data_IF_772290797825
#
_entry.id   IF_772290797825
#
_cell.length_a   1.000
_cell.length_b   1.000
_cell.length_c   1.000
_cell.angle_alpha   90.00
_cell.angle_beta   90.00
_cell.angle_gamma   90.00
#
_symmetry.space_group_name_H-M   'P 1'
#
loop_
_entity.id
_entity.type
_entity.pdbx_description
1 polymer ?
#
# COMPACT_ATOMS: atom_id res chain seq x y z
N UNK A 1 11.05 -8.13 29.86
CA UNK A 1 11.36 -7.19 30.58
C UNK A 1 11.14 -5.95 28.90
N UNK A 2 9.81 -5.29 28.45
CA UNK A 2 10.29 -4.71 27.24
C UNK A 2 11.30 -3.62 27.43
N UNK A 3 12.00 -3.33 26.47
CA UNK A 3 13.13 -1.88 26.67
C UNK A 3 12.02 -0.91 26.30
N UNK A 4 11.63 -0.19 27.23
CA UNK A 4 11.43 1.17 26.59
C UNK A 4 12.05 1.81 25.65
N UNK A 5 10.91 1.50 24.12
CA UNK A 5 10.94 2.03 23.35
C UNK A 5 11.13 3.79 23.10
N UNK A 6 12.68 4.58 23.19
CA UNK A 6 12.35 5.58 23.31
C UNK A 6 12.04 6.07 22.43
N UNK A 7 11.10 6.74 22.48
CA UNK A 7 10.35 7.67 21.39
C UNK A 7 11.08 8.08 20.02
N UNK A 8 11.36 7.22 19.19
CA UNK A 8 11.90 7.98 17.64
C UNK A 8 11.46 8.80 17.67
N UNK A 9 12.43 10.14 16.98
CA UNK A 9 11.84 11.22 16.16
C UNK A 9 11.41 11.08 15.05
N UNK A 10 11.06 11.92 14.24
CA UNK A 10 10.41 11.79 12.46
C UNK A 10 11.88 11.21 11.22
N UNK A 11 12.89 12.35 12.04
CA UNK A 11 14.13 11.83 11.37
C UNK A 11 14.79 10.35 11.72
N UNK A 12 15.04 10.31 12.80
CA UNK A 12 15.60 8.74 13.18
C UNK A 12 14.38 7.65 12.27
N UNK A 13 13.07 7.98 12.28
CA UNK A 13 12.26 6.95 11.72
C UNK A 13 12.41 6.76 10.21
N UNK A 14 12.93 8.43 9.63
CA UNK A 14 13.50 8.20 8.55
C UNK A 14 14.67 8.06 7.84
N UNK A 15 15.49 7.76 8.88
CA UNK A 15 17.10 7.56 9.10
C UNK A 15 17.37 6.08 8.41
N UNK A 16 16.16 5.42 9.73
CA UNK A 16 15.82 3.76 9.78
C UNK A 16 15.35 3.51 8.47
N UNK A 17 14.54 4.05 7.83
CA UNK A 17 13.72 3.63 7.02
C UNK A 17 14.68 3.83 5.45
N UNK A 18 15.09 4.80 5.30
CA UNK A 18 16.54 5.37 4.22
C UNK A 18 17.63 4.20 4.49
N UNK A 19 18.03 3.71 5.56
CA UNK A 19 18.94 2.39 5.85
C UNK A 19 18.38 1.44 5.71
N UNK A 20 17.37 1.03 5.41
CA UNK A 20 17.00 -0.57 4.98
C UNK A 20 17.69 -1.01 4.34
N UNK A 21 17.66 -2.50 4.40
CA UNK A 21 19.20 -3.61 3.74
C UNK A 21 18.63 -3.37 2.17
N UNK A 22 19.67 -3.34 1.30
CA UNK A 22 19.41 -4.05 -0.13
C UNK A 22 19.08 -2.28 -0.94
N UNK A 23 18.79 -1.03 0.08
CA UNK A 23 18.53 0.39 -0.78
C UNK A 23 19.77 1.15 -1.37
N UNK A 24 20.60 1.04 -0.24
CA UNK A 24 22.00 1.51 -0.81
C UNK A 24 21.84 3.11 -0.67
N UNK A 25 20.86 3.69 -0.16
CA UNK A 25 20.88 5.26 -0.15
C UNK A 25 21.68 5.68 0.76
N UNK A 26 22.26 6.89 0.25
CA UNK A 26 23.75 7.34 1.18
C UNK A 26 22.76 8.28 2.49
N UNK A 27 23.05 7.81 3.50
CA UNK A 27 22.63 9.11 4.75
C UNK A 27 23.02 10.42 4.30
N UNK A 28 23.49 10.56 4.07
CA UNK A 28 24.19 12.10 4.33
C UNK A 28 23.35 12.80 3.09
N UNK A 29 22.37 12.51 2.47
CA UNK A 29 21.19 12.81 1.53
C UNK A 29 19.74 13.73 2.49
N UNK A 30 20.09 12.84 4.06
CA UNK A 30 18.73 13.22 4.83
C UNK A 30 18.92 14.26 5.19
N UNK A 31 20.28 15.25 5.05
CA UNK A 31 20.75 16.71 5.45
C UNK A 31 19.56 17.40 4.77
N UNK A 32 19.01 17.02 3.29
CA UNK A 32 18.34 18.03 2.55
C UNK A 32 16.76 17.60 3.23
N UNK A 33 16.52 17.43 4.11
CA UNK A 33 15.72 17.04 4.60
C UNK A 33 15.05 18.12 5.63
N UNK A 34 13.61 19.00 5.26
CA UNK A 34 13.45 20.46 6.19
C UNK A 34 11.95 19.28 6.82
N UNK A 35 11.44 19.43 8.02
CA UNK A 35 10.84 18.48 8.43
C UNK A 35 9.91 19.35 9.18
N UNK A 36 8.59 20.28 9.20
CA UNK A 36 7.44 21.11 9.48
C UNK A 36 6.57 20.73 10.28
N UNK A 37 5.95 22.10 10.78
CA UNK A 37 4.57 21.58 11.55
C UNK A 37 4.38 20.87 12.83
N UNK A 38 3.48 20.80 13.28
CA UNK A 38 3.14 20.37 14.82
C UNK A 38 4.18 18.59 15.09
N UNK A 39 4.21 18.71 16.32
CA UNK A 39 4.67 16.87 16.55
C UNK A 39 3.32 16.27 16.81
N UNK A 40 3.33 14.89 16.89
CA UNK A 40 2.22 14.24 17.16
C UNK A 40 1.62 14.40 18.53
N UNK A 41 0.27 14.42 19.01
CA UNK A 41 -0.87 14.02 17.58
C UNK A 41 -0.62 14.90 16.95
N UNK A 42 -0.87 15.00 15.69
CA UNK A 42 -1.29 15.58 14.36
C UNK A 42 -2.85 15.68 14.01
N UNK A 43 -3.76 14.20 14.57
CA UNK A 43 -4.72 13.50 14.31
C UNK A 43 -5.23 12.80 15.55
N UNK A 44 -6.32 12.73 16.12
CA UNK A 44 -7.16 12.02 17.11
C UNK A 44 -6.45 11.17 17.27
N UNK A 45 -5.27 10.05 17.76
CA UNK A 45 -4.68 8.39 17.43
C UNK A 45 -4.11 8.81 18.72
N UNK A 46 -3.86 7.58 19.13
CA UNK A 46 -2.70 7.00 20.33
C UNK A 46 -1.77 6.39 19.33
N UNK A 47 -1.63 6.44 18.49
CA UNK A 47 -0.62 6.00 17.03
C UNK A 47 0.01 7.23 16.14
N UNK A 48 1.31 7.41 16.57
CA UNK A 48 1.91 8.66 15.74
C UNK A 48 2.25 8.52 14.19
N UNK A 49 0.36 9.48 13.98
CA UNK A 49 0.25 9.32 12.48
C UNK A 49 0.82 10.44 11.84
N UNK A 50 1.16 11.26 12.65
CA UNK A 50 1.31 12.64 11.91
C UNK A 50 3.31 12.48 11.61
N UNK A 51 3.99 11.12 12.37
CA UNK A 51 5.34 10.61 12.53
C UNK A 51 5.33 10.55 11.36
N UNK A 52 4.56 9.20 11.17
CA UNK A 52 4.21 8.17 9.83
C UNK A 52 4.06 8.42 8.60
N UNK A 53 3.39 10.01 8.57
CA UNK A 53 2.39 10.22 7.33
C UNK A 53 4.11 10.95 6.86
N UNK A 54 4.60 11.96 7.75
CA UNK A 54 5.83 13.31 7.16
C UNK A 54 6.86 11.77 6.80
N UNK A 55 7.49 10.94 7.87
CA UNK A 55 8.18 10.11 7.38
C UNK A 55 7.94 9.32 5.88
N UNK A 56 6.74 8.78 5.83
CA UNK A 56 6.70 7.85 4.20
C UNK A 56 6.93 9.22 3.07
N UNK A 57 6.07 10.00 3.25
CA UNK A 57 6.11 11.38 2.05
C UNK A 57 7.61 12.00 1.96
N UNK A 58 8.09 11.77 3.31
CA UNK A 58 9.73 12.36 3.40
C UNK A 58 10.73 11.74 2.42
N UNK A 59 10.62 10.17 3.30
CA UNK A 59 11.22 8.90 2.05
C UNK A 59 11.03 8.78 0.72
N UNK A 60 9.84 9.12 0.20
CA UNK A 60 9.57 8.97 -1.15
C UNK A 60 10.11 10.17 -1.76
N UNK A 61 9.59 11.52 -1.39
CA UNK A 61 10.16 12.70 -2.28
C UNK A 61 11.50 13.06 -1.75
N UNK A 62 12.61 12.30 -1.12
CA UNK A 62 13.48 12.51 -1.01
C UNK A 62 14.33 11.50 -2.20
N UNK A 63 14.17 10.27 -1.69
CA UNK A 63 14.78 9.06 -3.16
C UNK A 63 14.27 9.67 -4.42
N UNK A 64 13.08 10.70 -4.89
CA UNK A 64 12.60 11.19 -6.03
C UNK A 64 14.08 12.16 -6.35
N UNK A 65 14.24 13.63 -5.52
CA UNK A 65 15.41 14.53 -5.50
C UNK A 65 16.49 13.57 -5.46
N UNK A 66 16.64 12.71 -4.85
CA UNK A 66 18.14 12.32 -5.04
C UNK A 66 18.55 11.19 -6.64
N UNK A 67 17.32 10.75 -7.13
CA UNK A 67 17.29 10.05 -8.60
C UNK A 67 17.50 11.82 -9.35
N UNK A 68 16.99 12.11 -9.34
CA UNK A 68 17.40 13.47 -9.80
C UNK A 68 18.97 14.20 -9.81
N UNK A 69 19.36 14.10 -8.71
CA UNK A 69 20.87 14.03 -8.28
C UNK A 69 22.05 13.33 -9.14
N UNK A 70 21.49 11.97 -9.45
CA UNK A 70 22.25 10.96 -9.64
C UNK A 70 22.16 11.05 -11.33
N UNK A 71 21.14 11.97 -11.88
CA UNK A 71 21.08 12.26 -13.32
C UNK A 71 22.09 13.09 -14.03
N UNK A 72 21.62 14.36 -13.00
CA UNK A 72 22.09 16.03 -13.33
C UNK A 72 23.38 16.04 -12.89
N UNK A 73 23.83 15.00 -11.75
CA UNK A 73 25.36 15.80 -11.09
C UNK A 73 25.04 16.32 -9.41
N UNK A 74 25.77 16.50 -8.42
CA UNK A 74 25.82 16.96 -7.31
C UNK A 74 25.23 17.97 -6.93
N UNK A 75 25.48 18.93 -7.97
CA UNK A 75 24.86 20.29 -7.55
C UNK A 75 23.59 20.73 -7.87
N UNK A 76 22.69 19.32 -8.55
CA UNK A 76 21.50 19.62 -8.58
C UNK A 76 20.64 18.87 -7.47
N UNK A 77 21.24 18.97 -5.96
CA UNK A 77 20.54 18.53 -5.05
C UNK A 77 19.60 19.48 -4.48
N UNK A 78 18.12 18.99 -4.41
CA UNK A 78 17.40 19.22 -3.81
C UNK A 78 17.16 19.52 -2.27
N UNK A 79 16.30 20.31 -2.05
CA UNK A 79 15.88 20.20 -0.08
C UNK A 79 14.45 19.91 -0.61
N UNK A 80 14.25 19.00 0.36
CA UNK A 80 12.71 18.13 0.46
C UNK A 80 12.05 18.75 1.84
N UNK A 81 10.97 19.64 1.72
CA UNK A 81 10.17 20.06 2.80
C UNK A 81 8.77 19.16 3.06
N UNK A 82 8.45 18.82 4.06
CA UNK A 82 7.39 17.90 4.47
C UNK A 82 6.69 18.79 5.85
N UNK A 83 5.92 19.25 5.92
CA UNK A 83 4.80 19.40 6.89
C UNK A 83 3.79 18.41 7.33
N UNK A 84 3.97 17.91 8.53
CA UNK A 84 3.50 16.88 9.29
C UNK A 84 1.94 17.02 9.06
N UNK A 85 0.85 18.46 9.51
CA UNK A 85 -0.65 18.50 8.86
C UNK A 85 -0.72 18.50 7.47
N UNK A 86 0.11 18.95 7.17
CA UNK A 86 0.12 18.48 5.24
C UNK A 86 0.01 16.85 4.78
N UNK A 87 1.15 16.23 5.59
CA UNK A 87 1.28 14.91 5.23
C UNK A 87 0.02 14.25 5.40
N UNK A 88 -0.27 14.51 7.24
CA UNK A 88 -1.61 13.78 7.38
C UNK A 88 -3.03 13.99 6.78
N UNK A 89 -3.06 15.14 6.27
CA UNK A 89 -4.01 15.04 5.07
C UNK A 89 -3.95 14.27 3.96
N UNK A 90 -2.90 14.28 3.43
CA UNK A 90 -2.51 13.49 2.06
C UNK A 90 -2.91 11.85 2.09
N UNK A 91 -2.45 11.34 3.57
CA UNK A 91 -3.09 10.08 4.00
C UNK A 91 -4.54 10.23 3.83
N UNK A 92 -5.02 10.77 3.88
CA UNK A 92 -6.85 10.80 3.80
C UNK A 92 -7.21 12.30 2.68
N UNK A 93 -6.31 12.16 1.50
CA UNK A 93 -6.56 12.60 0.00
C UNK A 93 -7.96 12.10 -0.53
N UNK A 94 -8.85 10.97 -0.30
CA UNK A 94 -9.47 10.56 -1.03
C UNK A 94 -10.88 10.96 -0.02
N UNK A 95 -10.63 11.64 0.68
CA UNK A 95 -11.78 12.34 2.24
C UNK A 95 -11.81 13.58 1.74
N UNK A 96 -11.27 14.34 0.81
CA UNK A 96 -10.79 15.96 0.56
C UNK A 96 -10.92 16.22 -0.65
N UNK A 97 -10.94 15.26 -2.01
CA UNK A 97 -11.06 15.44 -3.11
C UNK A 97 -12.80 15.91 -3.29
N UNK A 98 -12.31 16.90 -4.75
CA UNK A 98 -13.72 17.42 -4.90
C UNK A 98 -14.22 17.50 -6.62
N UNK A 99 -15.18 17.25 -6.92
CA UNK A 99 -15.58 17.02 -8.38
C UNK A 99 -16.61 18.28 -8.53
N UNK A 100 -16.72 18.82 -9.48
CA UNK A 100 -17.40 20.51 -9.59
C UNK A 100 -17.59 20.78 -8.38
N UNK A 101 -17.13 21.14 -6.99
CA UNK A 101 -16.99 21.53 -5.41
C UNK A 101 -17.16 20.71 -4.68
N UNK A 102 -18.09 19.47 -5.19
CA UNK A 102 -18.89 18.20 -4.19
C UNK A 102 -17.66 17.11 -3.37
N UNK A 103 -17.70 16.88 -2.44
CA UNK A 103 -17.08 15.76 -1.95
C UNK A 103 -17.82 14.48 -2.87
N UNK A 104 -16.73 14.02 -2.94
CA UNK A 104 -17.10 12.34 -3.79
C UNK A 104 -18.06 11.39 -2.66
N UNK A 105 -19.01 10.58 -2.87
CA UNK A 105 -19.55 9.75 -2.10
C UNK A 105 -18.62 9.36 -1.85
N UNK A 106 -19.57 8.53 -0.22
CA UNK A 106 -18.32 7.52 0.52
C UNK A 106 -18.53 5.72 -0.11
N UNK A 107 -17.02 5.65 -0.07
CA UNK A 107 -16.79 4.36 -0.09
C UNK A 107 -16.83 3.01 0.07
N UNK A 108 -17.73 3.01 1.15
CA UNK A 108 -17.93 1.91 2.39
C UNK A 108 -19.02 1.60 2.20
N UNK A 109 -19.32 0.24 1.79
CA UNK A 109 -20.67 -0.65 1.98
C UNK A 109 -21.19 -0.72 3.12
N UNK A 110 -22.73 -0.55 3.16
CA UNK A 110 -23.64 -0.41 4.30
C UNK A 110 -23.18 -2.05 4.70
N UNK A 111 -22.85 -2.92 4.88
CA UNK A 111 -22.89 -3.82 5.68
C UNK A 111 -20.74 -3.84 6.08
N UNK A 112 -20.02 -3.32 5.12
CA UNK A 112 -18.89 -3.20 5.56
C UNK A 112 -18.69 -2.99 7.45
N UNK A 113 -18.08 -3.18 7.68
CA UNK A 113 -17.14 -2.86 9.27
C UNK A 113 -17.35 -4.08 9.92
N UNK A 114 -17.58 -3.66 11.56
CA UNK A 114 -17.01 -4.50 12.77
C UNK A 114 -18.23 -5.26 13.27
N UNK A 115 -18.81 -6.35 13.12
CA UNK A 115 -19.85 -6.96 14.16
C UNK A 115 -19.04 -8.05 15.05
N UNK A 116 -20.28 -8.13 16.41
CA UNK A 116 -19.82 -8.51 17.00
C UNK A 116 -19.86 -10.41 16.90
N UNK A 117 -19.49 -11.06 17.54
CA UNK A 117 -19.64 -12.52 17.76
C UNK A 117 -19.49 -13.03 18.82
N UNK A 118 -20.19 -14.54 18.79
CA UNK A 118 -19.51 -15.30 20.42
C UNK A 118 -18.63 -14.67 21.12
N UNK A 119 -17.97 -14.48 20.86
CA UNK A 119 -16.53 -14.74 21.34
C UNK A 119 -15.53 -13.26 21.34
N UNK A 120 -16.19 -12.75 20.20
CA UNK A 120 -15.00 -11.18 19.84
C UNK A 120 -15.79 -10.52 18.87
N UNK A 121 -15.11 -9.90 18.12
CA UNK A 121 -15.27 -9.67 17.19
C UNK A 121 -15.20 -10.20 15.97
N UNK A 122 -15.48 -9.95 14.12
CA UNK A 122 -15.07 -9.29 13.11
C UNK A 122 -15.01 -8.54 12.60
N UNK A 123 -14.40 -8.03 11.66
CA UNK A 123 -14.15 -6.94 10.53
C UNK A 123 -14.43 -7.24 9.20
N UNK A 124 -15.49 -7.29 8.37
CA UNK A 124 -15.77 -7.59 6.70
C UNK A 124 -15.26 -6.46 6.55
N UNK A 125 -15.38 -6.75 4.54
CA UNK A 125 -14.49 -5.27 4.04
C UNK A 125 -15.25 -6.21 2.75
N UNK A 126 -17.01 -5.83 2.88
CA UNK A 126 -18.09 -5.75 1.66
C UNK A 126 -17.95 -4.68 0.23
N UNK A 127 -17.15 -3.74 0.38
CA UNK A 127 -17.05 -2.82 -0.62
C UNK A 127 -17.19 -2.98 -2.36
N UNK A 128 -16.85 -4.64 -2.46
CA UNK A 128 -16.97 -5.46 -3.53
C UNK A 128 -18.05 -6.42 -3.85
N UNK A 129 -19.21 -6.00 -4.84
CA UNK A 129 -20.47 -6.77 -4.49
C UNK A 129 -19.82 -8.40 -4.47
N UNK A 130 -18.95 -8.86 -5.08
CA UNK A 130 -18.50 -10.28 -4.59
C UNK A 130 -17.72 -10.70 -3.58
N UNK A 131 -16.99 -9.77 -2.80
CA UNK A 131 -16.75 -10.15 -1.52
C UNK A 131 -17.88 -10.23 -0.37
N UNK A 132 -19.13 -9.19 -0.68
CA UNK A 132 -19.93 -9.17 -0.14
C UNK A 132 -21.25 -10.76 0.01
N UNK A 133 -20.73 -10.75 -1.26
CA UNK A 133 -21.82 -12.12 -1.50
C UNK A 133 -21.13 -13.12 -0.92
N UNK A 134 -19.73 -13.82 -0.97
CA UNK A 134 -19.21 -14.32 -0.47
C UNK A 134 -19.58 -14.15 0.99
N UNK A 135 -19.26 -13.48 2.12
CA UNK A 135 -19.60 -13.53 3.17
C UNK A 135 -21.23 -13.13 3.51
N UNK A 136 -22.22 -13.26 2.75
CA UNK A 136 -23.81 -13.50 3.05
C UNK A 136 -23.84 -15.08 2.83
N UNK A 137 -22.72 -15.30 2.17
CA UNK A 137 -23.04 -16.96 1.53
C UNK A 137 -22.86 -17.70 2.82
N UNK A 138 -21.49 -17.36 3.44
CA UNK A 138 -21.00 -18.08 4.72
C UNK A 138 -21.78 -18.07 5.76
N UNK A 139 -22.60 -16.77 5.76
CA UNK A 139 -23.74 -16.17 7.04
C UNK A 139 -25.05 -17.45 6.76
N UNK A 140 -25.21 -17.58 5.33
CA UNK A 140 -26.53 -18.66 5.19
C UNK A 140 -27.68 -17.26 4.71
N UNK A 141 -27.28 -16.46 4.56
CA UNK A 141 -28.26 -15.09 4.26
C UNK A 141 -28.79 -14.49 2.77
N UNK A 142 -29.46 -14.72 2.56
CA UNK A 142 -29.72 -14.59 1.44
C UNK A 142 -28.86 -13.18 0.40
N UNK A 143 -28.34 -13.70 -0.79
CA UNK A 143 -27.34 -12.72 -1.57
C UNK A 143 -28.20 -11.26 -2.36
N UNK A 144 -29.63 -12.07 -2.55
CA UNK A 144 -30.38 -11.24 -3.05
C UNK A 144 -32.17 -10.98 -2.42
N UNK A 145 -32.60 -10.22 -1.95
CA UNK A 145 -32.68 -8.87 -1.79
C UNK A 145 -31.65 -9.16 -0.82
N UNK A 146 -30.06 -7.74 -0.60
CA UNK A 146 -29.44 -8.02 0.04
C UNK A 146 -29.47 -7.74 1.56
N UNK A 147 -29.56 -8.04 2.71
CA UNK A 147 -29.97 -7.81 3.87
C UNK A 147 -30.07 -6.79 4.93
N UNK A 148 -30.44 -6.32 5.71
CA UNK A 148 -30.33 -5.32 6.73
C UNK A 148 -28.55 -5.41 7.44
N UNK A 149 -28.01 -4.16 8.08
CA UNK A 149 -26.96 -4.32 8.75
C UNK A 149 -27.39 -5.22 9.88
N UNK A 150 -28.46 -5.15 10.35
CA UNK A 150 -29.08 -5.87 12.15
C UNK A 150 -29.43 -7.40 11.74
N UNK A 151 -29.72 -7.78 10.42
CA UNK A 151 -30.07 -9.33 10.00
C UNK A 151 -28.55 -9.85 10.00
N UNK A 152 -27.64 -9.66 9.41
CA UNK A 152 -26.11 -9.18 9.21
C UNK A 152 -25.84 -9.64 10.64
N UNK A 153 -25.64 -8.48 11.29
CA UNK A 153 -25.53 -9.01 13.12
C UNK A 153 -25.73 -10.21 13.56
N UNK A 154 -27.51 -9.99 13.96
CA UNK A 154 -27.94 -10.87 13.84
C UNK A 154 -27.31 -12.57 13.93
N UNK A 155 -26.87 -12.71 12.75
CA UNK A 155 -26.34 -13.84 11.72
C UNK A 155 -24.76 -14.26 12.88
N UNK A 156 -23.99 -13.49 12.94
CA UNK A 156 -22.81 -13.13 13.23
C UNK A 156 -22.60 -13.60 15.00
N UNK A 157 -24.09 -13.27 15.64
CA UNK A 157 -23.66 -14.09 17.42
C UNK A 157 -23.79 -15.08 17.63
N UNK A 158 -24.04 -15.96 16.49
CA UNK A 158 -24.00 -17.37 17.20
C UNK A 158 -22.45 -17.84 16.49
N UNK A 159 -21.74 -16.96 15.79
CA UNK A 159 -20.24 -17.66 15.42
C UNK A 159 -19.37 -17.60 16.31
N UNK A 160 -18.04 -18.39 15.93
CA UNK A 160 -16.66 -17.64 16.70
C UNK A 160 -16.00 -17.04 15.71
N UNK A 161 -15.92 -15.73 16.32
CA UNK A 161 -14.78 -14.90 15.81
C UNK A 161 -13.62 -15.66 15.07
N UNK A 162 -12.72 -16.39 15.72
CA UNK A 162 -12.23 -17.56 14.51
C UNK A 162 -12.68 -18.29 13.75
N UNK A 163 -13.17 -19.02 13.86
CA UNK A 163 -14.27 -19.99 12.99
C UNK A 163 -14.66 -19.19 11.74
N UNK A 164 -15.25 -18.27 11.91
CA UNK A 164 -16.11 -17.57 11.23
C UNK A 164 -14.85 -16.50 9.87
N UNK A 165 -13.77 -16.30 10.65
CA UNK A 165 -12.63 -15.60 9.84
C UNK A 165 -12.01 -16.90 8.86
N UNK A 166 -11.63 -18.34 9.40
CA UNK A 166 -11.00 -18.87 8.32
C UNK A 166 -11.82 -19.76 7.49
N UNK A 167 -13.27 -20.07 7.74
CA UNK A 167 -14.47 -20.40 6.68
C UNK A 167 -14.94 -19.38 5.77
N UNK A 168 -14.88 -17.99 5.98
CA UNK A 168 -15.32 -17.07 4.94
C UNK A 168 -13.45 -16.71 4.31
N UNK A 169 -12.27 -16.76 4.82
CA UNK A 169 -11.31 -16.71 4.42
C UNK A 169 -11.03 -17.96 3.00
N UNK A 170 -11.05 -19.07 3.40
CA UNK A 170 -11.18 -19.92 2.73
C UNK A 170 -12.66 -20.06 1.70
N UNK A 171 -13.01 -19.33 1.77
CA UNK A 171 -14.40 -19.20 0.45
C UNK A 171 -13.59 -18.19 -0.41
N UNK A 172 -12.87 -17.43 -0.06
CA UNK A 172 -12.27 -16.30 -0.78
C UNK A 172 -13.12 -15.21 0.19
N UNK A 173 -13.36 -14.78 0.79
CA UNK A 173 -13.98 -14.13 1.94
C UNK A 173 -13.08 -13.28 2.06
N UNK A 174 -13.35 -11.46 2.67
CA UNK A 174 -12.60 -10.62 3.08
C UNK A 174 -13.07 -10.12 4.25
N UNK A 175 -12.37 -11.01 5.45
CA UNK A 175 -12.79 -10.65 6.92
C UNK A 175 -11.18 -10.40 7.79
N UNK A 176 -11.24 -10.02 8.89
CA UNK A 176 -10.24 -10.35 10.24
C UNK A 176 -10.72 -10.51 11.26
N UNK A 177 -10.23 -11.67 12.19
CA UNK A 177 -11.02 -11.36 14.09
C UNK A 177 -10.03 -10.06 14.04
N UNK A 178 -10.88 -9.55 15.12
CA UNK A 178 -10.31 -8.20 15.78
C UNK A 178 -9.41 -8.93 16.98
N UNK A 179 -8.33 -8.87 16.62
CA UNK A 179 -7.06 -9.19 17.66
C UNK A 179 -6.78 -7.91 18.77
N UNK A 180 -6.17 -8.62 19.77
CA UNK A 180 -5.03 -7.82 20.31
C UNK A 180 -3.68 -7.62 19.97
N UNK A 181 -3.05 -7.14 20.54
CA UNK A 181 -1.67 -6.96 20.26
C UNK A 181 -1.06 -8.09 20.98
N UNK A 182 -1.09 -8.61 21.57
CA UNK A 182 -0.33 -10.06 22.36
C UNK A 182 -1.16 -11.44 21.80
N UNK A 183 -2.06 -10.99 20.92
CA UNK A 183 -3.02 -12.03 20.73
C UNK A 183 -2.32 -12.47 18.83
N UNK A 184 -2.30 -10.84 18.18
CA UNK A 184 -1.28 -10.73 17.45
C UNK A 184 0.32 -11.59 17.09
N UNK A 185 0.73 -10.77 18.31
CA UNK A 185 2.23 -11.64 18.61
C UNK A 185 2.45 -12.77 19.04
N UNK A 186 1.12 -13.70 19.42
CA UNK A 186 1.28 -14.83 19.57
C UNK A 186 1.21 -15.80 18.18
N UNK A 187 0.39 -14.92 17.24
CA UNK A 187 0.09 -15.65 15.95
C UNK A 187 0.74 -15.92 14.91
N UNK A 188 0.98 -17.22 14.41
CA UNK A 188 1.91 -18.31 13.76
C UNK A 188 2.46 -17.13 12.71
N UNK A 189 1.49 -16.70 11.67
CA UNK A 189 2.07 -15.36 10.78
C UNK A 189 2.34 -14.52 11.27
N UNK A 190 2.57 -13.61 12.22
CA UNK A 190 3.18 -12.49 12.66
C UNK A 190 4.32 -13.26 13.88
N UNK A 191 4.53 -14.09 14.00
CA UNK A 191 5.92 -14.78 14.74
C UNK A 191 6.77 -15.44 13.39
N UNK A 192 6.27 -15.49 11.73
CA UNK A 192 6.72 -15.85 10.78
C UNK A 192 7.59 -14.50 10.03
N UNK A 193 6.34 -13.41 10.42
CA UNK A 193 7.24 -12.12 9.78
C UNK A 193 8.27 -11.17 10.47
N UNK A 194 8.22 -11.96 11.74
CA UNK A 194 9.12 -11.14 13.13
C UNK A 194 10.63 -10.55 12.72
N UNK A 195 10.48 -9.53 12.40
CA UNK A 195 11.93 -8.93 11.65
C UNK A 195 11.66 -8.69 10.44
N UNK A 196 10.65 -9.45 9.45
CA UNK A 196 10.85 -8.95 8.23
C UNK A 196 11.06 -6.99 8.30
N UNK A 197 11.93 -6.56 7.33
CA UNK A 197 11.81 -4.99 6.77
C UNK A 197 10.59 -4.88 5.96
N UNK A 198 9.50 -3.54 6.43
CA UNK A 198 8.37 -3.57 5.27
C UNK A 198 8.54 -3.03 4.33
N UNK A 199 9.81 -3.04 3.72
CA UNK A 199 10.44 -3.05 2.29
C UNK A 199 12.08 -3.55 2.03
N UNK A 200 11.73 -4.83 0.60
CA UNK A 200 12.62 -5.49 0.82
C UNK A 200 12.81 -5.60 -0.91
N UNK A 201 14.15 -5.28 -1.34
CA UNK A 201 14.96 -5.09 -2.66
C UNK A 201 16.04 -6.21 -2.79
N UNK A 202 15.19 -7.18 -3.86
CA UNK A 202 16.06 -8.03 -4.19
C UNK A 202 17.01 -8.21 -5.81
N UNK A 203 18.10 -8.51 -6.14
CA UNK A 203 18.12 -8.16 -8.10
C UNK A 203 17.99 -9.53 -8.20
N UNK A 204 17.06 -10.06 -9.33
CA UNK A 204 16.76 -10.46 -9.74
C UNK A 204 17.28 -10.74 -11.12
N UNK A 205 17.81 -9.61 -11.73
CA UNK A 205 18.89 -10.34 -12.99
C UNK A 205 19.92 -9.12 -13.41
N UNK A 206 20.85 -9.51 -14.09
CA UNK A 206 21.61 -8.30 -15.16
C UNK A 206 20.80 -7.56 -16.24
N UNK A 207 21.59 -6.06 -16.24
CA UNK A 207 20.65 -5.27 -17.20
C UNK A 207 21.59 -4.18 -17.89
N UNK A 208 21.40 -3.62 -19.03
CA UNK A 208 22.09 -2.49 -18.99
C UNK A 208 22.11 -0.96 -18.10
N UNK A 209 23.26 -0.59 -17.98
CA UNK A 209 22.60 0.95 -17.33
C UNK A 209 21.16 1.74 -18.12
N UNK A 210 20.92 1.88 -17.06
CA UNK A 210 19.90 3.24 -17.61
C UNK A 210 20.50 4.43 -18.56
N UNK A 211 19.94 4.60 -19.67
CA UNK A 211 20.27 5.43 -20.32
C UNK A 211 19.17 6.88 -20.20
N UNK A 212 19.48 7.22 -18.92
CA UNK A 212 18.80 8.34 -18.50
C UNK A 212 18.43 9.80 -19.50
N UNK A 213 17.27 10.42 -19.73
CA UNK A 213 17.31 12.00 -19.76
C UNK A 213 18.01 12.69 -18.91
N UNK A 214 19.02 13.66 -19.32
CA UNK A 214 19.25 14.90 -18.14
C UNK A 214 19.36 16.23 -19.24
N UNK A 215 17.92 16.17 -19.72
CA UNK A 215 17.73 17.27 -20.35
C UNK A 215 17.23 18.42 -19.15
N UNK A 216 17.84 19.46 -19.45
CA UNK A 216 17.79 20.81 -18.50
C UNK A 216 16.13 20.66 -18.15
N UNK A 217 15.44 21.65 -16.79
CA UNK A 217 14.16 21.04 -17.14
C UNK A 217 13.47 20.60 -16.51
N UNK A 218 13.98 18.67 -16.83
CA UNK A 218 13.43 17.45 -16.31
C UNK A 218 13.01 17.75 -14.63
N UNK A 219 11.65 17.12 -14.63
CA UNK A 219 11.21 17.00 -13.58
C UNK A 219 11.74 15.57 -12.79
N UNK A 220 12.02 14.95 -11.60
CA UNK A 220 12.95 13.94 -10.72
C UNK A 220 12.67 13.02 -11.48
N UNK A 221 11.03 12.21 -11.67
CA UNK A 221 11.37 11.18 -12.75
C UNK A 221 11.07 10.91 -13.93
N UNK A 222 11.26 12.25 -15.00
CA UNK A 222 11.19 12.37 -15.92
C UNK A 222 11.98 11.45 -17.10
N UNK A 223 11.31 10.92 -17.90
CA UNK A 223 11.74 10.07 -18.65
C UNK A 223 11.59 8.19 -18.25
N UNK A 224 10.80 8.03 -16.67
CA UNK A 224 10.79 6.82 -16.33
C UNK A 224 9.29 6.66 -16.31
N UNK A 225 9.22 5.19 -17.31
CA UNK A 225 7.74 4.75 -17.78
C UNK A 225 7.09 3.59 -16.72
N UNK A 226 6.05 3.97 -16.44
CA UNK A 226 5.33 2.74 -15.03
C UNK A 226 4.08 2.20 -15.95
N UNK A 227 4.19 0.65 -15.84
CA UNK A 227 2.67 0.14 -15.89
C UNK A 227 1.99 -0.09 -14.64
N UNK A 228 1.33 0.66 -14.53
CA UNK A 228 0.69 0.27 -13.10
C UNK A 228 -0.58 -0.61 -13.24
N UNK A 229 -0.61 -1.67 -12.54
CA UNK A 229 -1.79 -2.44 -12.53
C UNK A 229 -2.24 -2.36 -11.58
N UNK A 230 -2.19 -1.73 -9.93
CA UNK A 230 -2.61 -1.82 -8.90
C UNK A 230 -4.26 -1.14 -8.79
N UNK A 231 -5.01 -1.34 -7.87
CA UNK A 231 -6.34 -1.13 -7.81
C UNK A 231 -6.27 0.04 -5.85
N UNK A 232 -7.06 0.30 -5.63
CA UNK A 232 -7.96 1.03 -4.29
C UNK A 232 -7.10 2.23 -3.77
N UNK A 233 -6.19 1.86 -2.74
CA UNK A 233 -5.38 2.86 -1.92
C UNK A 233 -3.55 3.48 -2.50
N UNK A 234 -3.32 1.92 -1.21
CA UNK A 234 -2.09 1.40 -1.42
C UNK A 234 -0.88 1.56 -2.27
N UNK A 235 -1.15 0.51 -3.60
CA UNK A 235 -0.28 0.58 -5.20
C UNK A 235 -1.06 1.96 -6.00
N UNK A 236 -2.03 2.66 -5.99
CA UNK A 236 -2.35 3.41 -6.47
C UNK A 236 -1.66 5.22 -5.82
N UNK A 237 -1.64 4.93 -4.75
CA UNK A 237 -0.68 6.41 -4.18
C UNK A 237 1.06 6.23 -4.62
N UNK A 238 1.71 4.65 -4.98
CA UNK A 238 3.00 4.96 -5.04
C UNK A 238 2.35 5.40 -6.68
N UNK A 239 2.03 5.10 -7.09
CA UNK A 239 1.75 5.53 -8.87
C UNK A 239 1.40 7.24 -9.00
N UNK A 240 0.53 7.62 -8.37
CA UNK A 240 0.33 8.86 -8.23
C UNK A 240 1.54 9.70 -7.81
N UNK A 241 2.26 8.97 -6.95
CA UNK A 241 3.65 9.98 -6.48
C UNK A 241 4.62 9.76 -7.59
N UNK A 242 4.71 9.09 -8.24
CA UNK A 242 5.80 8.43 -8.85
C UNK A 242 5.16 9.86 -10.37
N UNK A 243 4.21 9.89 -10.86
CA UNK A 243 3.41 10.30 -11.48
C UNK A 243 3.76 12.15 -11.35
N UNK A 244 3.82 12.26 -9.83
CA UNK A 244 3.48 13.62 -9.77
C UNK A 244 5.34 14.15 -9.66
N UNK A 245 6.20 13.35 -9.49
CA UNK A 245 7.65 13.14 -9.64
C UNK A 245 7.72 13.38 -11.57
N UNK A 246 7.08 13.36 -12.10
CA UNK A 246 7.26 13.33 -13.52
C UNK A 246 7.55 11.82 -14.13
N UNK A 247 7.00 11.02 -13.81
CA UNK A 247 7.37 9.87 -14.45
C UNK A 247 5.67 9.40 -15.43
N UNK A 248 6.16 8.66 -16.29
CA UNK A 248 4.86 8.41 -16.86
C UNK A 248 4.03 7.38 -16.80
N UNK A 249 3.04 7.61 -15.93
CA UNK A 249 2.34 6.41 -15.25
C UNK A 249 1.43 6.11 -16.64
N UNK A 250 1.28 5.04 -16.36
CA UNK A 250 -0.21 4.30 -17.30
C UNK A 250 -0.60 3.31 -16.33
N UNK A 251 -1.48 3.82 -15.79
CA UNK A 251 -2.46 2.65 -15.27
C UNK A 251 -3.25 1.60 -16.39
N UNK A 252 -3.32 0.63 -16.26
CA UNK A 252 -3.50 -0.58 -16.72
C UNK A 252 -4.88 -1.19 -15.78
N UNK A 253 -6.11 -1.05 -16.27
CA UNK A 253 -7.33 -1.68 -15.89
C UNK A 253 -7.67 -2.67 -17.04
N UNK A 254 -8.91 -3.35 -16.59
CA UNK A 254 -9.51 -4.57 -17.41
C UNK A 254 -10.97 -3.78 -17.54
N UNK A 255 -11.62 -4.07 -18.86
CA UNK A 255 -12.89 -3.85 -18.58
C UNK A 255 -14.36 -5.09 -18.16
N UNK A 256 -13.23 -5.93 -17.10
CA UNK A 256 -14.25 -6.83 -16.65
C UNK A 256 -13.93 -6.59 -15.01
N UNK A 257 -13.15 -5.40 -14.40
CA UNK A 257 -13.03 -5.27 -13.05
C UNK A 257 -13.76 -3.93 -13.12
N UNK A 258 -14.35 -3.61 -11.68
CA UNK A 258 -15.47 -2.22 -11.21
C UNK A 258 -14.33 -1.44 -11.21
N UNK A 259 -15.21 -0.15 -11.48
CA UNK A 259 -14.44 0.79 -11.74
C UNK A 259 -14.91 1.27 -9.84
N UNK A 260 -13.64 2.49 -8.71
CA UNK A 260 -14.23 2.88 -8.21
C UNK A 260 -14.22 4.54 -8.34
N UNK A 261 -14.96 4.79 -8.84
CA UNK A 261 -15.10 6.50 -8.81
C UNK A 261 -14.84 7.60 -7.91
N UNK A 262 -15.25 7.12 -6.79
CA UNK A 262 -15.04 7.75 -5.23
C UNK A 262 -12.98 7.98 -4.97
N UNK A 263 -12.22 6.75 -5.32
CA UNK A 263 -11.32 6.65 -5.33
C UNK A 263 -10.24 6.73 -6.35
N UNK A 264 -10.76 6.53 -7.51
CA UNK A 264 -9.96 6.52 -8.76
C UNK A 264 -9.77 8.19 -8.93
N UNK A 265 -10.38 9.19 -9.09
CA UNK A 265 -10.11 10.43 -9.20
C UNK A 265 -8.97 11.00 -8.20
N UNK A 266 -9.19 10.55 -7.20
CA UNK A 266 -7.77 11.06 -6.53
C UNK A 266 -6.50 10.42 -6.46
N UNK A 267 -6.59 8.84 -7.06
CA UNK A 267 -5.70 7.66 -7.16
C UNK A 267 -4.96 7.65 -8.40
N UNK A 268 -6.26 8.45 -9.28
CA UNK A 268 -5.43 8.21 -10.96
C UNK A 268 -4.84 9.84 -11.37
N UNK A 269 -4.20 10.68 -10.06
CA UNK A 269 -4.02 11.77 -10.51
C UNK A 269 -2.90 12.02 -11.32
N UNK A 270 -2.75 12.43 -12.69
CA UNK A 270 -1.27 12.33 -13.54
C UNK A 270 -1.44 11.27 -14.12
N UNK A 271 -2.14 10.23 -14.13
CA UNK A 271 -1.71 8.89 -15.13
C UNK A 271 -2.66 9.08 -16.06
N UNK A 272 -2.02 8.42 -16.96
CA UNK A 272 -2.88 7.89 -18.45
C UNK A 272 -3.43 6.90 -18.00
N UNK A 273 -4.74 6.09 -18.65
CA UNK A 273 -5.89 5.17 -18.60
C UNK A 273 -5.84 4.47 -19.22
N UNK A 274 -5.23 3.21 -19.62
CA UNK A 274 -5.93 2.13 -20.51
C UNK A 274 -6.81 0.89 -20.01
N UNK A 275 -7.75 0.48 -20.81
CA UNK A 275 -8.55 -0.99 -20.36
C UNK A 275 -7.68 -1.96 -21.25
N UNK A 276 -7.62 -3.12 -20.66
CA UNK A 276 -6.92 -4.04 -21.18
C UNK A 276 -7.19 -5.47 -20.65
N UNK A 277 -8.38 -6.59 -21.21
CA UNK A 277 -8.44 -7.72 -20.77
C UNK A 277 -7.01 -8.93 -21.29
N UNK A 278 -6.59 -8.63 -20.15
CA UNK A 278 -5.63 -10.02 -20.34
C UNK A 278 -5.41 -11.41 -20.74
N UNK A 279 -7.12 -11.84 -20.44
CA UNK A 279 -7.45 -13.02 -21.08
C UNK A 279 -7.74 -13.17 -22.47
N UNK A 280 -7.14 -12.16 -23.35
CA UNK A 280 -7.86 -12.06 -24.86
C UNK A 280 -6.30 -11.53 -25.43
N UNK A 281 -5.97 -12.46 -26.76
CA UNK A 281 -4.55 -12.18 -27.10
C UNK A 281 -4.35 -11.46 -27.62
N UNK A 282 -4.95 -10.24 -28.56
CA UNK A 282 -4.98 -8.92 -28.89
C UNK A 282 -4.16 -7.82 -27.51
N UNK A 283 -5.29 -8.35 -25.97
CA UNK A 283 -4.69 -7.38 -25.41
C UNK A 283 -3.94 -7.75 -24.77
N UNK A 284 -3.60 -9.18 -24.68
CA UNK A 284 -1.97 -9.17 -24.17
C UNK A 284 -1.10 -9.06 -24.84
N UNK A 285 -1.40 -9.02 -26.40
CA UNK A 285 -0.02 -8.77 -26.88
C UNK A 285 0.17 -7.18 -27.01
N UNK A 286 -0.68 -6.06 -26.54
CA UNK A 286 -0.60 -5.02 -26.56
C UNK A 286 0.15 -4.52 -25.30
N UNK A 287 -0.24 -5.22 -23.87
CA UNK A 287 0.21 -5.16 -23.00
C UNK A 287 1.77 -5.82 -22.78
N UNK A 288 2.16 -6.68 -23.73
CA UNK A 288 3.73 -6.80 -24.15
C UNK A 288 4.59 -6.08 -24.51
N UNK A 289 3.89 -5.31 -25.68
CA UNK A 289 3.95 -4.07 -26.58
C UNK A 289 4.57 -3.03 -25.25
N UNK A 290 3.86 -2.35 -24.37
CA UNK A 290 4.08 -1.44 -23.52
C UNK A 290 4.94 -2.07 -22.48
N UNK A 291 5.19 -3.33 -21.64
CA UNK A 291 6.20 -3.82 -21.34
C UNK A 291 7.26 -3.56 -21.77
N UNK A 292 7.79 -3.83 -22.89
CA UNK A 292 8.90 -3.21 -23.99
C UNK A 292 9.45 -2.28 -23.55
N UNK A 293 8.91 -1.31 -23.25
CA UNK A 293 9.48 0.27 -23.19
C UNK A 293 9.12 0.96 -21.57
N UNK A 294 8.52 -0.35 -20.57
CA UNK A 294 8.54 0.20 -18.88
C UNK A 294 9.84 0.18 -18.71
N UNK A 295 9.73 0.67 -17.38
CA UNK A 295 10.95 0.69 -16.29
C UNK A 295 10.50 0.05 -15.10
N UNK A 296 9.05 0.22 -14.70
CA UNK A 296 8.51 -0.01 -13.93
C UNK A 296 7.49 -1.34 -14.14
N UNK A 297 7.27 -2.38 -13.66
CA UNK A 297 6.15 -2.52 -13.40
C UNK A 297 5.08 -2.83 -11.91
N UNK A 298 4.38 -2.24 -11.76
CA UNK A 298 3.73 -2.02 -10.27
C UNK A 298 2.27 -2.55 -10.34
N UNK A 299 2.21 -3.57 -9.09
CA UNK A 299 0.98 -4.31 -9.12
C UNK A 299 0.52 -4.72 -7.39
N UNK A 300 -0.21 -5.10 -7.29
CA UNK A 300 -0.78 -5.16 -5.58
C UNK A 300 -1.93 -6.37 -5.77
N UNK A 301 -1.22 -7.73 -6.98
CA UNK A 301 -2.71 -8.67 -6.86
C UNK A 301 -1.97 -9.44 -5.48
N UNK A 302 -2.53 -10.64 -5.13
CA UNK A 302 -2.02 -11.82 -4.21
C UNK A 302 -0.63 -12.45 -5.12
N UNK A 303 0.21 -12.47 -4.07
CA UNK A 303 1.68 -13.44 -4.78
C UNK A 303 1.00 -14.27 -5.47
N UNK A 304 2.04 -14.55 -6.58
CA UNK A 304 2.63 -15.77 -7.99
C UNK A 304 1.01 -15.53 -8.93
N UNK A 305 -0.49 -14.40 -8.19
CA UNK A 305 -1.16 -14.09 -9.53
C UNK A 305 -0.89 -13.66 -11.11
N UNK A 306 0.14 -12.85 -10.96
CA UNK A 306 0.90 -12.37 -12.02
C UNK A 306 2.13 -13.29 -12.56
N UNK A 307 2.50 -14.02 -11.76
CA UNK A 307 3.59 -15.47 -11.99
C UNK A 307 2.72 -16.15 -13.57
N UNK A 308 1.40 -17.04 -12.63
CA UNK A 308 0.73 -18.04 -13.63
C UNK A 308 0.31 -17.50 -15.17
N UNK A 309 0.84 -15.98 -15.31
CA UNK A 309 0.14 -15.58 -16.54
C UNK A 309 1.70 -15.11 -17.60
N UNK A 310 3.20 -15.48 -16.44
CA UNK A 310 4.39 -15.09 -17.54
C UNK A 310 4.72 -13.68 -17.06
N UNK A 311 3.93 -13.24 -16.41
CA UNK A 311 4.52 -11.94 -15.60
C UNK A 311 4.95 -11.79 -14.31
N UNK A 312 6.11 -12.73 -13.90
CA UNK A 312 6.58 -12.93 -12.75
C UNK A 312 7.96 -12.58 -12.91
N UNK A 313 8.60 -12.07 -11.76
CA UNK A 313 10.45 -11.17 -11.64
C UNK A 313 11.06 -11.56 -12.05
N UNK A 314 11.30 -13.15 -12.12
CA UNK A 314 12.27 -14.09 -13.08
C UNK A 314 12.11 -13.72 -14.64
N UNK A 315 10.46 -13.86 -14.76
CA UNK A 315 10.40 -14.10 -16.25
C UNK A 315 10.33 -12.46 -17.27
N UNK A 316 10.23 -11.45 -16.19
CA UNK A 316 10.14 -10.50 -16.91
C UNK A 316 11.83 -9.89 -16.41
N UNK A 317 12.72 -9.84 -15.87
CA UNK A 317 13.36 -9.73 -15.75
C UNK A 317 14.73 -10.50 -16.76
N UNK A 318 14.07 -11.90 -17.55
CA UNK A 318 14.40 -12.56 -18.36
C UNK A 318 14.38 -11.48 -19.91
N UNK A 319 12.94 -11.08 -19.96
CA UNK A 319 12.45 -10.79 -20.77
C UNK A 319 12.42 -9.22 -21.62
N UNK A 320 12.68 -8.64 -19.82
CA UNK A 320 12.78 -7.36 -19.99
C UNK A 320 13.74 -6.55 -19.55
N UNK A 321 15.58 -6.96 -19.66
CA UNK A 321 16.19 -6.85 -18.89
C UNK A 321 16.43 -5.32 -18.46
N UNK A 322 16.46 -4.93 -16.94
CA UNK A 322 16.42 -3.60 -16.07
C UNK A 322 14.79 -3.14 -15.70
N UNK A 323 13.77 -4.08 -16.14
CA UNK A 323 12.44 -3.91 -15.41
C UNK A 323 12.95 -3.94 -14.00
N UNK A 324 12.24 -3.25 -13.16
CA UNK A 324 11.74 -3.37 -11.82
C UNK A 324 10.30 -3.78 -11.31
N UNK A 325 10.29 -5.14 -11.13
CA UNK A 325 8.89 -5.32 -10.47
C UNK A 325 8.52 -5.06 -9.04
N UNK A 326 8.02 -4.28 -9.04
CA UNK A 326 7.01 -3.62 -7.04
C UNK A 326 6.22 -4.13 -7.17
N UNK A 327 5.87 -4.59 -6.18
CA UNK A 327 4.85 -5.62 -5.75
C UNK A 327 4.33 -5.06 -4.26
N UNK A 328 3.32 -5.12 -3.88
CA UNK A 328 2.62 -4.72 -2.42
C UNK A 328 1.69 -5.81 -2.56
N UNK A 329 1.69 -6.37 -0.87
CA UNK A 329 0.86 -7.55 -0.49
C UNK A 329 0.48 -7.04 1.01
N UNK A 330 -0.12 -7.64 1.42
CA UNK A 330 -0.68 -7.06 2.63
C UNK A 330 -0.12 -7.28 3.77
N UNK A 331 0.55 -9.01 3.57
CA UNK A 331 0.78 -10.00 4.33
C UNK A 331 2.00 -10.61 4.33
N UNK A 332 2.69 -10.44 3.07
CA UNK A 332 4.20 -11.43 2.93
C UNK A 332 3.87 -12.39 1.51
N UNK A 333 4.75 -12.69 1.07
CA UNK A 333 4.41 -14.29 0.36
C UNK A 333 5.08 -15.15 1.01
N UNK A 334 5.10 -15.09 1.85
CA UNK A 334 5.30 -16.31 2.67
C UNK A 334 4.71 -16.36 4.17
N UNK A 335 4.65 -17.55 4.76
CA UNK A 335 3.89 -17.70 5.98
C UNK A 335 2.50 -18.59 5.92
N UNK A 336 1.66 -18.58 7.00
CA UNK A 336 0.26 -18.95 7.17
C UNK A 336 -0.55 -17.69 6.10
N UNK A 337 -0.04 -16.21 6.29
CA UNK A 337 -0.84 -15.98 5.49
C UNK A 337 -0.18 -14.89 4.07
N UNK A 338 0.39 -16.23 3.50
CA UNK A 338 1.33 -14.86 2.34
C UNK A 338 0.38 -14.80 1.36
N UNK A 339 -0.77 -16.05 1.23
CA UNK A 339 -1.59 -15.90 -0.04
C UNK A 339 -2.76 -15.30 0.40
N UNK A 340 -2.92 -14.41 1.39
CA UNK A 340 -4.13 -14.13 1.86
C UNK A 340 -4.13 -12.75 1.63
N UNK A 341 -6.19 -12.36 1.30
CA UNK A 341 -6.51 -11.08 0.97
C UNK A 341 -6.01 -10.09 2.18
N UNK A 342 -5.72 -8.89 1.91
CA UNK A 342 -6.13 -7.98 3.02
C UNK A 342 -6.81 -6.76 2.35
N UNK A 343 -6.58 -5.60 3.30
CA UNK A 343 -6.68 -4.39 3.11
C UNK A 343 -7.05 -3.47 4.13
N UNK A 344 -5.97 -2.41 4.52
CA UNK A 344 -5.50 -1.71 5.51
C UNK A 344 -6.98 -1.69 6.68
N UNK A 345 -7.94 -1.23 6.70
CA UNK A 345 -9.07 -2.07 7.89
C UNK A 345 -9.01 -3.05 8.04
N UNK A 346 -8.68 -4.59 7.17
CA UNK A 346 -8.51 -5.33 8.25
C UNK A 346 -7.17 -5.79 8.08
N UNK A 347 -6.34 -5.54 8.13
CA UNK A 347 -4.78 -5.54 8.77
C UNK A 347 -4.46 -4.36 10.26
N UNK A 348 -5.36 -3.62 10.25
CA UNK A 348 -5.48 -2.98 11.69
C UNK A 348 -6.08 -4.00 12.32
N UNK A 349 -7.30 -4.41 12.04
CA UNK A 349 -8.30 -5.74 12.68
C UNK A 349 -7.38 -6.80 13.10
N UNK A 350 -6.52 -7.29 12.24
CA UNK A 350 -6.19 -8.55 12.84
C UNK A 350 -4.70 -8.27 13.59
N UNK A 351 -4.14 -7.00 13.94
CA UNK A 351 -2.82 -6.34 14.28
C UNK A 351 -3.05 -5.94 15.60
N UNK A 352 -3.83 -5.63 16.42
CA UNK A 352 -4.26 -5.19 17.66
C UNK A 352 -4.29 -3.30 17.68
N UNK A 353 -4.16 -2.92 16.24
CA UNK A 353 -4.03 -1.58 16.13
C UNK A 353 -5.95 -0.88 16.51
N UNK A 354 -6.85 -1.93 16.37
CA UNK A 354 -8.09 -0.65 16.86
C UNK A 354 -8.69 -1.57 18.37
N UNK A 355 -7.81 -2.16 19.06
CA UNK A 355 -8.48 -2.57 20.45
C UNK A 355 -7.43 -1.32 21.15
N UNK A 356 -6.11 -1.54 20.69
CA UNK A 356 -5.12 -0.23 21.49
C UNK A 356 -5.49 1.24 21.20
N UNK A 357 -6.25 1.62 19.93
CA UNK A 357 -7.13 2.33 19.44
C UNK A 357 -8.22 3.38 20.33
N UNK A 358 -9.14 2.40 20.59
CA UNK A 358 -10.29 2.23 21.60
C UNK A 358 -10.09 2.05 23.49
N UNK A 359 -8.85 1.79 23.56
CA UNK A 359 -8.16 2.05 24.77
C UNK A 359 -8.00 2.99 25.57
N UNK A 360 -6.65 3.68 24.67
CA UNK A 360 -6.53 5.03 24.73
C UNK A 360 -7.85 6.34 24.32
N UNK A 361 -8.60 6.07 23.70
CA UNK A 361 -9.78 6.99 23.80
C UNK A 361 -10.64 6.70 24.48
N UNK A 362 -10.96 5.95 25.59
CA UNK A 362 -11.69 5.25 26.30
C UNK A 362 -11.66 5.90 27.64
N UNK A 363 -11.70 7.15 28.17
CA UNK A 363 -12.29 7.34 29.54
C UNK A 363 -13.72 6.82 30.29
N UNK A 364 -14.65 6.27 28.80
CA UNK A 364 -16.27 6.55 29.21
C UNK A 364 -16.82 5.39 27.95
N UNK A 365 -16.79 4.47 28.55
CA UNK A 365 -17.77 3.43 28.05
C UNK A 365 -18.44 3.02 26.48
N UNK A 366 -18.19 3.36 25.54
CA UNK A 366 -18.66 3.74 24.38
C UNK A 366 -18.29 2.78 23.30
N UNK A 367 -17.21 2.88 22.85
CA UNK A 367 -16.63 1.53 21.80
C UNK A 367 -15.46 0.58 22.11
N UNK A 368 -15.69 -0.70 22.19
CA UNK A 368 -14.40 -1.64 22.18
C UNK A 368 -13.51 -1.80 21.38
N UNK A 369 -13.73 -1.08 20.18
CA UNK A 369 -12.81 -1.42 18.70
C UNK A 369 -12.77 0.02 17.81
N UNK A 370 -12.21 0.33 17.58
CA UNK A 370 -11.58 2.20 16.83
C UNK A 370 -10.89 1.96 15.69
N UNK A 371 -11.06 2.27 14.14
CA UNK A 371 -10.13 2.39 13.51
C UNK A 371 -9.21 3.23 13.71
N UNK A 372 -8.18 3.71 13.00
CA UNK A 372 -7.39 4.56 12.87
C UNK A 372 -7.88 5.86 12.33
N UNK A 373 -7.60 6.81 12.33
CA UNK A 373 -8.55 8.31 11.70
C UNK A 373 -8.49 8.24 10.50
N UNK A 374 -7.08 7.35 9.52
CA UNK A 374 -7.03 7.50 7.80
C UNK A 374 -6.61 6.43 7.79
N UNK A 375 -6.80 5.84 6.70
CA UNK A 375 -5.62 4.80 5.86
C UNK A 375 -4.25 4.53 5.81
N UNK A 376 -3.90 4.45 7.02
CA UNK A 376 -2.39 5.16 7.15
C UNK A 376 -1.82 3.64 6.92
N UNK A 377 -1.73 2.22 6.72
CA UNK A 377 -0.97 1.42 6.17
C UNK A 377 -0.67 1.28 4.84
N UNK A 378 -2.19 1.84 3.79
CA UNK A 378 -2.11 1.68 2.84
C UNK A 378 -1.11 3.18 1.95
N UNK A 379 -1.75 4.36 2.65
CA UNK A 379 -0.75 5.45 2.20
C UNK A 379 0.69 5.37 3.01
N UNK A 380 0.83 4.79 3.78
CA UNK A 380 2.07 4.43 4.10
C UNK A 380 3.39 3.73 3.44
N UNK A 381 2.60 2.36 2.52
CA UNK A 381 3.09 0.97 2.14
C UNK A 381 2.79 1.81 0.55
N UNK A 382 2.34 2.76 0.20
CA UNK A 382 2.20 3.28 -1.18
C UNK A 382 3.59 4.45 -1.88
N UNK A 383 3.81 4.97 -0.30
CA UNK A 383 4.94 5.71 -0.41
C UNK A 383 6.39 5.57 0.04
N UNK A 384 6.70 4.40 0.50
CA UNK A 384 7.62 3.63 1.20
C UNK A 384 8.02 2.31 -0.12
N UNK A 385 6.77 2.10 -1.25
CA UNK A 385 6.90 1.11 -2.64
C UNK A 385 7.61 2.52 -3.38
N UNK A 386 7.17 3.46 -3.02
CA UNK A 386 8.16 4.89 -4.18
C UNK A 386 9.48 5.07 -3.65
N UNK A 387 10.01 5.23 -2.47
CA UNK A 387 10.93 5.22 -1.93
C UNK A 387 11.82 3.58 -2.66
N UNK A 388 11.78 2.85 -2.34
CA UNK A 388 12.19 0.89 -3.14
C UNK A 388 12.10 1.12 -4.68
N UNK A 389 11.17 1.82 -5.14
CA UNK A 389 10.90 1.76 -6.79
C UNK A 389 12.29 2.86 -7.03
N UNK A 390 12.70 4.02 -6.06
CA UNK A 390 13.66 5.34 -6.58
C UNK A 390 15.40 4.49 -6.03
N UNK A 391 14.87 3.70 -5.34
CA UNK A 391 16.36 3.13 -4.88
C UNK A 391 16.89 2.26 -5.94
N UNK A 392 15.83 1.19 -6.43
CA UNK A 392 16.52 0.37 -7.50
C UNK A 392 16.91 1.06 -8.80
N UNK A 393 15.48 2.47 -9.16
CA UNK A 393 16.37 3.02 -10.14
C UNK A 393 17.59 3.51 -10.20
N UNK A 394 17.73 4.26 -8.67
CA UNK A 394 19.27 5.13 -8.07
C UNK A 394 20.53 3.97 -8.41
N UNK A 395 20.15 2.27 -8.02
CA UNK A 395 21.44 1.11 -8.21
C UNK A 395 21.53 1.00 -9.90
N UNK A 396 20.21 1.08 -10.83
CA UNK A 396 20.20 0.62 -11.99
C UNK A 396 20.91 2.31 -12.66
N UNK A 397 20.78 3.64 -12.36
CA UNK A 397 21.56 4.66 -12.78
C UNK A 397 23.07 4.09 -12.24
N UNK A 398 23.67 3.24 -11.12
CA UNK A 398 25.01 3.45 -10.61
C UNK A 398 25.77 1.85 -11.06
N UNK A 399 25.12 0.74 -10.98
CA UNK A 399 25.44 -0.34 -11.26
C UNK A 399 24.20 -1.01 -12.37
N UNK A 400 24.42 -1.77 -13.02
CA UNK A 400 23.43 -2.39 -14.72
C UNK A 400 22.75 -4.04 -13.95
N UNK A 401 21.70 -3.45 -13.28
CA UNK A 401 20.96 -4.34 -12.54
C UNK A 401 19.69 -4.17 -12.55
N UNK A 402 18.71 -5.67 -13.07
CA UNK A 402 17.43 -6.12 -12.66
C UNK A 402 17.36 -6.09 -11.15
N UNK A 403 16.02 -5.46 -10.35
CA UNK A 403 15.53 -5.59 -9.34
C UNK A 403 13.90 -5.69 -9.41
N UNK A 404 13.89 -6.66 -7.78
CA UNK A 404 12.27 -6.74 -7.59
C UNK A 404 12.50 -6.21 -6.32
N UNK A 405 11.51 -5.55 -6.11
CA UNK A 405 11.12 -4.83 -4.80
C UNK A 405 9.23 -5.67 -4.41
N UNK A 406 9.68 -5.33 -3.00
CA UNK A 406 8.64 -6.50 -1.95
C UNK A 406 7.93 -5.22 -1.04
N UNK A 407 6.72 -4.54 -0.91
CA UNK A 407 6.40 -3.78 0.55
C UNK A 407 5.59 -4.76 1.10
N UNK A 408 5.71 -5.08 2.27
CA UNK A 408 4.79 -5.59 3.19
C UNK A 408 4.16 -4.46 4.38
N UNK A 409 2.80 -3.95 4.33
CA UNK A 409 2.08 -3.08 5.03
C UNK A 409 2.49 -3.16 7.02
N UNK A 410 2.25 -4.44 6.98
CA UNK A 410 2.83 -4.69 8.41
C UNK A 410 3.97 -5.27 8.88
#
# INVERSE_FOLDING_TARGET
MAIPMRLESTKQTIERLWSLQGLELPLHTTKKLELTGPDDPVVPSSFRIGTVAQAAIACSALSSAYVHQLRHGRDESQTVTVNSRHAVLDFKSESWVTLDGKLTPDIWDPLAGVYKTKDGHVRIHTNFPHHRDIILATLNLPIRPVPSRDQVANAFESWSSQDFEDVATQAGGCVSKIRSFDEWDAHPHAIHSAGDPPLSLTKTGEAPPWKVSTKPGDMPLSGVRVLDLTRVIAGPVCGRTLAAHGADVIWVTSPNLPDLPALDIDTSRGKRTVQLDLNKEPDLATFRSLLKDADVLLQSYRPGALTGRGFGPETLAKEYPGIITANLSAYGTDGPWGGRRGFDSLVQAATGFNIAEASAFNNSQESSIRALPVQALDHAAGHLLTLGINAALARRIKASHSHHLHMHPL
#
